data_IF_403924891114
#
_entry.id   IF_403924891114
#
_cell.length_a   1.000
_cell.length_b   1.000
_cell.length_c   1.000
_cell.angle_alpha   90.00
_cell.angle_beta   90.00
_cell.angle_gamma   90.00
#
_symmetry.space_group_name_H-M   'P 1'
#
loop_
_entity.id
_entity.type
_entity.pdbx_description
1 polymer ?
#
# COMPACT_ATOMS: atom_id res chain seq x y z
N UNK A 1 -14.52 -6.70 -6.22
CA UNK A 1 -13.94 -7.70 -6.43
C UNK A 1 -14.25 -9.19 -7.44
N UNK A 2 -13.81 -9.44 -8.30
CA UNK A 2 -13.82 -10.32 -9.46
C UNK A 2 -13.19 -11.74 -8.24
N UNK A 3 -13.51 -12.76 -8.26
CA UNK A 3 -13.13 -13.79 -7.44
C UNK A 3 -12.96 -15.13 -8.16
N UNK A 4 -13.32 -15.06 -9.54
CA UNK A 4 -13.81 -15.71 -10.41
C UNK A 4 -12.19 -16.79 -11.20
N UNK A 5 -12.22 -17.91 -10.62
CA UNK A 5 -10.67 -18.62 -10.89
C UNK A 5 -10.30 -18.44 -12.60
N UNK A 6 -11.83 -18.97 -13.83
CA UNK A 6 -11.86 -19.02 -14.79
C UNK A 6 -11.40 -17.59 -15.65
N UNK A 7 -11.76 -16.50 -15.12
CA UNK A 7 -11.85 -15.14 -15.55
C UNK A 7 -9.87 -14.93 -15.25
N UNK A 8 -9.67 -14.86 -14.31
CA UNK A 8 -8.33 -15.01 -13.55
C UNK A 8 -7.36 -15.52 -14.24
N UNK A 9 -7.33 -16.91 -14.53
CA UNK A 9 -6.27 -17.76 -15.33
C UNK A 9 -6.70 -17.41 -17.13
N UNK A 10 -7.61 -16.89 -17.51
CA UNK A 10 -7.69 -16.44 -18.74
C UNK A 10 -6.87 -15.26 -19.01
N UNK A 11 -7.09 -14.22 -18.02
CA UNK A 11 -5.85 -13.27 -18.22
C UNK A 11 -4.40 -13.61 -17.86
N UNK A 12 -3.83 -14.57 -16.98
CA UNK A 12 -2.58 -14.85 -17.08
C UNK A 12 -2.11 -15.44 -18.31
N UNK A 13 -3.04 -15.70 -19.50
CA UNK A 13 -2.29 -16.43 -20.59
C UNK A 13 -1.81 -15.21 -21.31
N UNK A 14 -1.99 -14.36 -21.70
CA UNK A 14 -0.76 -13.03 -22.16
C UNK A 14 -0.07 -12.64 -21.40
N UNK A 15 0.63 -13.05 -20.42
CA UNK A 15 1.53 -13.13 -19.54
C UNK A 15 2.56 -14.03 -19.58
N UNK A 16 2.42 -14.54 -20.68
CA UNK A 16 3.53 -15.99 -21.02
C UNK A 16 4.45 -16.22 -21.51
N UNK A 17 4.23 -15.21 -22.49
CA UNK A 17 4.95 -14.75 -23.67
C UNK A 17 6.05 -13.22 -23.11
N UNK A 18 6.61 -12.68 -22.10
CA UNK A 18 7.23 -11.75 -22.23
C UNK A 18 9.28 -12.48 -22.03
N UNK A 19 10.27 -11.40 -22.25
CA UNK A 19 11.41 -12.09 -22.48
C UNK A 19 11.84 -12.41 -20.66
N UNK A 20 12.72 -13.24 -20.79
CA UNK A 20 13.58 -13.54 -19.45
C UNK A 20 13.83 -12.34 -18.50
N UNK A 21 13.36 -12.39 -17.51
CA UNK A 21 13.74 -11.56 -16.27
C UNK A 21 12.11 -10.39 -16.22
N UNK A 22 11.51 -10.37 -17.13
CA UNK A 22 10.08 -9.58 -16.97
C UNK A 22 9.29 -10.16 -15.50
N UNK A 23 8.58 -8.82 -14.80
CA UNK A 23 7.89 -9.46 -13.91
C UNK A 23 6.64 -8.72 -13.96
N UNK A 24 5.39 -9.32 -13.42
CA UNK A 24 4.02 -9.03 -13.32
C UNK A 24 4.18 -8.66 -11.36
N UNK A 25 3.37 -7.40 -11.75
CA UNK A 25 2.70 -7.11 -9.80
C UNK A 25 1.35 -7.06 -10.08
N UNK A 26 0.64 -7.91 -9.36
CA UNK A 26 -0.64 -7.80 -9.01
C UNK A 26 -1.29 -7.24 -7.62
N UNK A 27 -1.73 -6.16 -7.38
CA UNK A 27 -2.36 -5.72 -6.27
C UNK A 27 -3.54 -5.90 -6.20
N UNK A 28 -3.62 -6.22 -4.71
CA UNK A 28 -5.78 -6.80 -4.44
C UNK A 28 -5.97 -6.90 -3.51
N UNK A 29 -7.06 -6.58 -2.62
CA UNK A 29 -7.64 -6.63 -1.00
C UNK A 29 -8.42 -8.11 -0.90
N UNK A 30 -8.01 -9.10 -2.21
CA UNK A 30 -8.35 -10.53 -1.67
C UNK A 30 -7.45 -11.57 -1.82
N UNK A 31 -6.96 -12.18 -0.85
CA UNK A 31 -6.22 -13.05 -0.56
C UNK A 31 -6.16 -14.52 -1.54
N UNK A 32 -7.66 -14.24 -2.21
CA UNK A 32 -7.92 -15.59 -2.79
C UNK A 32 -7.26 -15.32 -4.29
N UNK A 33 -7.48 -14.13 -4.80
CA UNK A 33 -7.15 -13.52 -5.89
C UNK A 33 -5.92 -13.87 -6.07
N UNK A 34 -5.26 -13.21 -4.94
CA UNK A 34 -4.01 -13.20 -4.93
C UNK A 34 -2.93 -15.07 -5.04
N UNK A 35 -3.97 -15.68 -4.28
CA UNK A 35 -3.35 -17.53 -4.42
C UNK A 35 -3.87 -17.60 -5.77
N UNK A 36 -4.77 -17.74 -6.43
CA UNK A 36 -5.28 -17.80 -7.93
C UNK A 36 -3.91 -17.00 -8.77
N UNK A 37 -3.56 -15.95 -8.73
CA UNK A 37 -2.36 -15.60 -9.71
C UNK A 37 -1.34 -16.26 -9.22
N UNK A 38 -0.96 -17.62 -8.74
CA UNK A 38 -0.11 -18.07 -8.19
C UNK A 38 1.05 -17.16 -8.39
N UNK A 39 1.06 -15.98 -7.47
CA UNK A 39 2.72 -15.36 -7.06
C UNK A 39 3.33 -16.78 -6.30
N UNK A 40 4.84 -15.99 -6.96
CA UNK A 40 5.73 -16.93 -6.13
C UNK A 40 5.86 -15.93 -4.98
N UNK A 41 5.52 -15.21 -4.44
CA UNK A 41 5.49 -14.40 -2.61
C UNK A 41 4.09 -13.46 -3.10
N UNK A 42 3.44 -13.80 -2.22
CA UNK A 42 1.82 -12.95 -1.72
C UNK A 42 2.66 -11.91 -0.58
N UNK A 43 2.84 -10.90 -1.07
CA UNK A 43 3.18 -9.44 0.20
C UNK A 43 1.71 -9.26 0.41
N UNK A 44 1.76 -9.15 2.32
CA UNK A 44 0.65 -8.64 2.57
C UNK A 44 1.52 -7.01 3.29
N UNK A 45 1.02 -6.23 2.44
CA UNK A 45 0.95 -4.32 2.89
C UNK A 45 0.59 -4.63 4.43
N UNK A 46 1.19 -4.54 5.21
CA UNK A 46 1.05 -3.85 6.58
C UNK A 46 0.97 -2.67 7.03
N UNK A 47 0.52 -2.17 8.36
CA UNK A 47 -0.31 -0.61 8.25
C UNK A 47 1.37 0.48 8.79
N UNK A 48 1.79 1.23 8.17
CA UNK A 48 2.32 2.09 8.49
C UNK A 48 3.13 1.80 9.98
N UNK A 49 4.37 2.18 10.58
CA UNK A 49 5.09 2.34 11.90
C UNK A 49 3.70 3.79 12.16
N UNK A 50 3.89 4.29 13.79
CA UNK A 50 3.41 5.63 13.58
C UNK A 50 4.08 6.46 13.36
N UNK A 51 5.38 6.55 13.60
CA UNK A 51 6.64 7.36 12.83
C UNK A 51 6.35 7.63 11.42
N UNK A 52 5.90 6.53 11.25
CA UNK A 52 6.03 7.05 8.89
C UNK A 52 4.65 7.44 9.09
N UNK A 53 3.45 7.00 9.30
CA UNK A 53 2.53 7.66 9.66
C UNK A 53 2.38 9.50 9.72
N UNK A 54 2.89 9.63 10.99
CA UNK A 54 3.77 11.22 11.36
C UNK A 54 4.12 11.39 10.62
N UNK A 55 5.34 11.16 9.74
CA UNK A 55 5.94 11.55 8.89
C UNK A 55 5.06 11.86 7.47
N UNK A 56 4.40 11.30 7.51
CA UNK A 56 3.56 11.51 5.52
C UNK A 56 2.70 12.51 6.44
N UNK A 57 1.90 12.55 7.81
CA UNK A 57 1.07 13.15 7.94
C UNK A 57 1.63 14.61 7.50
N UNK A 58 3.20 15.03 8.74
CA UNK A 58 3.26 16.17 9.08
C UNK A 58 3.85 16.71 7.41
N UNK A 59 4.89 16.24 6.77
CA UNK A 59 4.75 16.46 5.24
C UNK A 59 3.61 17.03 4.09
N UNK A 60 2.30 16.39 4.19
CA UNK A 60 1.40 16.82 4.21
C UNK A 60 0.19 18.03 4.60
N UNK A 61 0.67 17.96 5.78
CA UNK A 61 -0.15 19.11 6.63
C UNK A 61 0.56 20.21 7.26
N UNK A 62 1.56 20.05 7.06
CA UNK A 62 2.11 21.49 7.59
C UNK A 62 3.67 21.30 6.77
N UNK A 63 4.04 22.66 5.92
CA UNK A 63 5.09 23.21 5.29
C UNK A 63 6.34 23.13 6.33
N UNK A 64 7.73 22.60 6.00
CA UNK A 64 8.28 21.77 7.53
C UNK A 64 8.56 22.72 8.34
N UNK A 65 8.87 24.39 7.63
CA UNK A 65 9.16 25.56 8.28
C UNK A 65 8.30 25.99 9.65
N UNK A 66 6.61 25.46 8.98
CA UNK A 66 5.85 25.95 10.45
C UNK A 66 5.63 25.46 11.50
N UNK A 67 6.12 23.49 11.89
CA UNK A 67 6.58 22.95 12.61
C UNK A 67 7.42 23.41 13.77
N UNK A 68 8.68 24.47 13.07
CA UNK A 68 9.68 24.65 13.83
C UNK A 68 8.94 26.27 14.85
N UNK A 69 8.12 26.94 14.58
CA UNK A 69 7.31 27.88 14.93
C UNK A 69 6.34 27.39 16.08
N UNK A 70 5.34 26.33 15.37
CA UNK A 70 4.27 26.06 16.60
C UNK A 70 4.24 24.97 16.84
N UNK A 71 5.11 24.28 17.91
CA UNK A 71 5.41 23.29 18.81
C UNK A 71 3.89 22.81 18.90
N UNK A 72 2.74 23.47 18.90
CA UNK A 72 1.18 23.28 19.59
C UNK A 72 0.91 21.84 18.75
N UNK A 73 0.81 22.28 17.24
CA UNK A 73 0.34 21.80 16.20
C UNK A 73 0.93 20.30 15.74
N UNK A 74 2.33 20.07 16.38
CA UNK A 74 2.87 18.78 16.62
C UNK A 74 2.33 18.04 17.55
N UNK A 75 1.66 18.01 18.32
CA UNK A 75 1.31 17.51 19.21
C UNK A 75 -0.32 17.12 18.93
N UNK A 76 -1.29 17.73 18.30
CA UNK A 76 -1.92 17.88 18.25
C UNK A 76 -2.53 16.95 16.48
N UNK A 77 -1.18 17.01 15.78
CA UNK A 77 -1.26 16.44 15.06
C UNK A 77 -0.97 14.54 14.85
N UNK A 78 -0.09 14.94 15.56
CA UNK A 78 0.28 13.34 16.43
C UNK A 78 -0.69 12.88 16.92
N UNK A 79 -1.84 13.38 17.90
CA UNK A 79 -3.14 13.06 18.18
C UNK A 79 -4.36 12.82 17.07
N UNK A 80 -4.19 13.26 15.83
CA UNK A 80 -5.05 12.90 14.99
C UNK A 80 -4.27 11.59 14.36
N UNK A 81 -2.97 11.71 13.99
CA UNK A 81 -2.53 10.56 13.31
C UNK A 81 -2.66 8.81 14.41
N UNK A 82 -2.70 9.30 15.68
CA UNK A 82 -3.22 8.06 17.16
C UNK A 82 -4.83 7.71 16.51
N UNK A 83 -5.46 8.21 15.95
CA UNK A 83 -6.86 8.29 15.76
C UNK A 83 -7.14 7.52 14.30
N UNK A 84 -5.99 7.54 12.98
CA UNK A 84 -5.74 7.33 12.29
C UNK A 84 -6.12 5.58 12.12
N UNK A 85 -6.31 4.90 12.27
CA UNK A 85 -6.20 3.29 13.01
C UNK A 85 -7.39 2.80 12.57
#
# INVERSE_FOLDING_TARGET
WNENYTNWHMLQTPFTVGLNGSKIIVTTRSDKVASIMRSARIHHLGQLSFEDCWSLFAKHAFEMEILVYIPELEEIGKGIVKKCK
#
